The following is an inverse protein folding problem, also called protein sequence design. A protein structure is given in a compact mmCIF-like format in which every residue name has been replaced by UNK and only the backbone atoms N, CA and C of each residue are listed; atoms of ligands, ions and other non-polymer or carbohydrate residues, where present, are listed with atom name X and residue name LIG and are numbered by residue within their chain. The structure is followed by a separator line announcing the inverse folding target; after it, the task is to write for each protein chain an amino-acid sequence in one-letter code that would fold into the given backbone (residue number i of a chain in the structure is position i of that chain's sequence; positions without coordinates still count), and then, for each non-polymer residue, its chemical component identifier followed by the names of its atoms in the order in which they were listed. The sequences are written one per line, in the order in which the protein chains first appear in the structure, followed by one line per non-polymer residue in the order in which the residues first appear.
data_IF_204683321676
#
_entry.id   IF_204683321676
#
_cell.length_a   1.000
_cell.length_b   1.000
_cell.length_c   1.000
_cell.angle_alpha   90.00
_cell.angle_beta   90.00
_cell.angle_gamma   90.00
#
_symmetry.space_group_name_H-M   'P 1'
#
loop_
_entity.id
_entity.type
_entity.pdbx_description
1 polymer ?
#
# COMPACT_ATOMS: atom_id res chain seq x y z
N UNK A 1 -3.31 14.16 -0.87
CA UNK A 1 -1.62 13.83 -0.50
C UNK A 1 -0.33 14.48 -1.24
N UNK A 2 -0.92 13.73 -2.43
CA UNK A 2 0.24 14.35 -3.86
C UNK A 2 -0.16 15.76 -4.45
N UNK A 3 -1.54 16.34 -3.95
CA UNK A 3 -1.68 17.52 -5.28
C UNK A 3 -1.44 18.79 -4.38
N UNK A 4 -0.48 18.43 -3.02
CA UNK A 4 -0.17 19.85 -2.41
C UNK A 4 1.68 19.54 -2.41
N UNK A 5 1.88 18.33 -3.15
CA UNK A 5 3.56 18.03 -3.02
C UNK A 5 4.23 19.02 -4.99
N UNK A 6 3.23 18.86 -5.77
CA UNK A 6 2.96 19.73 -6.93
C UNK A 6 3.07 21.16 -6.87
N UNK A 7 2.09 22.02 -5.70
CA UNK A 7 2.46 23.19 -5.65
C UNK A 7 3.87 23.96 -5.47
N UNK A 8 4.39 23.17 -4.07
CA UNK A 8 6.02 23.11 -3.82
C UNK A 8 6.90 23.70 -5.00
N UNK A 9 6.58 22.81 -6.62
CA UNK A 9 7.95 22.48 -7.45
C UNK A 9 7.99 23.80 -8.42
N UNK A 10 6.98 24.73 -8.40
CA UNK A 10 7.23 25.63 -9.51
C UNK A 10 8.00 26.85 -8.89
N UNK A 11 8.50 26.93 -7.63
CA UNK A 11 9.09 28.15 -7.11
C UNK A 11 10.09 28.25 -7.09
N UNK A 12 11.32 27.26 -6.90
CA UNK A 12 12.85 26.62 -6.47
C UNK A 12 14.00 26.77 -7.32
N UNK A 13 13.48 27.57 -8.54
CA UNK A 13 14.89 27.66 -9.49
C UNK A 13 16.43 27.37 -9.10
N UNK A 14 16.93 27.19 -9.08
CA UNK A 14 18.42 26.74 -8.08
C UNK A 14 19.55 27.40 -8.71
N UNK A 15 20.47 27.78 -8.26
CA UNK A 15 21.71 28.33 -8.78
C UNK A 15 23.09 27.26 -8.00
N UNK A 16 24.34 27.34 -9.30
CA UNK A 16 25.28 26.93 -9.67
C UNK A 16 25.96 26.04 -8.55
N UNK A 17 26.53 26.98 -7.47
CA UNK A 17 27.09 26.67 -6.13
C UNK A 17 26.58 25.88 -5.13
N UNK A 18 24.93 25.60 -4.91
CA UNK A 18 24.41 24.35 -4.53
C UNK A 18 24.82 23.18 -5.20
N UNK A 19 25.17 22.69 -6.30
CA UNK A 19 25.60 21.51 -6.90
C UNK A 19 26.91 21.26 -6.16
N UNK A 20 27.50 22.02 -6.34
CA UNK A 20 29.16 21.88 -5.91
C UNK A 20 29.51 20.82 -4.61
N UNK A 21 28.48 21.49 -3.27
CA UNK A 21 28.22 21.27 -2.07
C UNK A 21 27.37 19.87 -1.95
N UNK A 22 26.28 19.76 -2.52
CA UNK A 22 26.36 18.14 -2.77
C UNK A 22 26.79 17.36 -3.07
N UNK A 23 27.85 17.14 -3.20
CA UNK A 23 29.07 16.02 -4.00
C UNK A 23 29.21 15.75 -2.43
N UNK A 24 29.76 16.72 -1.63
CA UNK A 24 30.27 15.35 -0.22
C UNK A 24 29.78 15.40 0.83
N UNK A 25 28.34 15.79 0.84
CA UNK A 25 27.04 15.41 1.83
C UNK A 25 25.65 14.91 0.79
N UNK A 26 25.93 13.83 0.96
CA UNK A 26 24.06 13.40 -0.28
C UNK A 26 23.37 14.07 0.36
N UNK A 27 22.58 15.17 0.07
CA UNK A 27 21.43 15.22 0.23
C UNK A 27 20.69 15.30 -0.77
N UNK A 28 19.59 14.10 -0.81
CA UNK A 28 18.83 13.80 -1.93
C UNK A 28 18.01 14.21 -1.38
N UNK A 29 17.76 16.02 -2.55
CA UNK A 29 16.98 16.88 -2.79
C UNK A 29 16.65 16.77 -4.13
N UNK A 30 15.76 16.16 -5.02
CA UNK A 30 15.28 16.07 -5.88
C UNK A 30 14.55 15.18 -6.16
N UNK A 31 12.75 15.88 -6.72
CA UNK A 31 11.54 14.71 -6.74
C UNK A 31 11.76 13.69 -7.80
N UNK A 32 12.82 14.04 -8.58
CA UNK A 32 13.18 12.85 -9.81
C UNK A 32 14.43 12.02 -8.77
N UNK A 33 14.76 11.95 -7.76
CA UNK A 33 16.14 11.29 -7.28
C UNK A 33 15.65 9.82 -6.36
N UNK A 34 14.48 9.63 -6.03
CA UNK A 34 13.58 8.39 -6.08
C UNK A 34 13.31 7.86 -6.74
N UNK A 35 12.85 7.85 -8.20
CA UNK A 35 12.42 7.56 -9.12
C UNK A 35 13.86 6.94 -9.83
N UNK A 36 15.31 7.85 -9.65
CA UNK A 36 16.16 7.10 -10.12
C UNK A 36 17.19 6.70 -9.58
N UNK A 37 17.04 6.54 -7.86
CA UNK A 37 17.47 5.64 -7.12
C UNK A 37 16.74 4.12 -7.21
N UNK A 38 15.45 4.21 -7.65
CA UNK A 38 14.42 2.90 -7.97
C UNK A 38 15.68 2.67 -9.26
N UNK A 39 15.10 3.16 -10.60
CA UNK A 39 15.90 2.75 -11.73
C UNK A 39 17.33 2.16 -11.71
N UNK A 40 18.23 2.97 -11.05
CA UNK A 40 19.34 2.25 -11.00
C UNK A 40 19.46 1.23 -10.01
N UNK A 41 19.10 1.00 -9.02
CA UNK A 41 18.61 0.00 -8.12
C UNK A 41 18.10 -1.31 -9.11
N UNK A 42 17.07 -1.47 -9.51
CA UNK A 42 16.51 -2.09 -10.78
C UNK A 42 17.78 -2.48 -11.64
N UNK A 43 18.37 -1.45 -12.50
CA UNK A 43 19.50 -2.10 -13.25
C UNK A 43 20.80 -2.66 -12.91
N UNK A 44 21.30 -2.46 -11.54
CA UNK A 44 22.81 -2.82 -10.30
C UNK A 44 22.27 -4.40 -9.84
N UNK A 45 21.23 -4.86 -10.48
CA UNK A 45 20.81 -6.26 -9.80
C UNK A 45 21.07 -7.50 -10.88
N UNK A 46 22.60 -8.04 -10.74
CA UNK A 46 23.47 -8.32 -11.36
C UNK A 46 22.46 -10.08 -11.38
N UNK A 47 22.71 -10.77 -12.80
CA UNK A 47 22.07 -11.84 -12.91
C UNK A 47 21.83 -12.94 -11.96
N UNK A 48 22.87 -13.16 -11.16
CA UNK A 48 22.86 -13.62 -9.68
C UNK A 48 21.48 -13.93 -8.90
N UNK A 49 21.28 -12.56 -8.46
CA UNK A 49 20.11 -11.74 -8.14
C UNK A 49 18.92 -12.05 -8.49
N UNK A 50 18.60 -12.63 -10.07
CA UNK A 50 17.40 -13.11 -10.50
C UNK A 50 16.42 -13.43 -9.75
N UNK A 51 17.11 -15.31 -9.64
CA UNK A 51 15.74 -16.09 -8.69
C UNK A 51 15.70 -16.09 -7.68
N UNK A 52 16.24 -14.98 -6.82
CA UNK A 52 15.77 -14.64 -5.51
C UNK A 52 14.42 -13.48 -6.01
N UNK A 53 14.64 -12.79 -6.97
CA UNK A 53 13.33 -11.77 -7.15
C UNK A 53 11.91 -12.26 -7.39
N UNK A 54 12.13 -13.75 -7.25
CA UNK A 54 10.39 -14.39 -7.93
C UNK A 54 10.03 -14.37 -6.25
N UNK A 55 10.59 -14.34 -5.09
CA UNK A 55 9.71 -13.84 -4.18
C UNK A 55 10.05 -12.95 -3.07
N UNK A 56 10.39 -11.44 -3.41
CA UNK A 56 10.20 -10.35 -2.72
C UNK A 56 9.91 -10.14 -1.00
N UNK A 57 10.16 -10.58 -0.34
CA UNK A 57 10.08 -10.20 0.95
C UNK A 57 10.26 -9.81 1.95
N UNK A 58 9.63 -9.21 2.70
CA UNK A 58 10.39 -7.94 3.82
C UNK A 58 11.98 -8.22 3.92
N UNK A 59 12.16 -9.80 4.16
CA UNK A 59 13.70 -10.11 4.69
C UNK A 59 14.70 -9.83 3.51
N UNK A 60 13.97 -10.65 2.68
CA UNK A 60 14.90 -10.03 0.99
C UNK A 60 14.91 -8.94 0.58
N UNK A 61 14.08 -8.04 0.47
CA UNK A 61 14.06 -6.95 0.45
C UNK A 61 15.51 -6.05 1.30
N UNK A 62 15.49 -6.42 2.71
CA UNK A 62 16.59 -5.85 3.15
C UNK A 62 18.13 -6.23 2.47
N UNK A 63 18.19 -7.65 2.75
CA UNK A 63 19.27 -8.05 2.03
C UNK A 63 19.79 -7.42 0.60
N UNK A 64 18.80 -7.25 -0.21
CA UNK A 64 18.95 -6.88 -1.45
C UNK A 64 19.71 -5.36 -1.80
N UNK A 65 18.81 -4.60 -0.23
CA UNK A 65 19.22 -2.83 -0.36
C UNK A 65 21.07 -3.54 0.05
N UNK A 66 21.19 -3.87 1.16
CA UNK A 66 22.30 -4.16 1.71
C UNK A 66 23.40 -4.21 0.37
N UNK A 67 23.16 -5.32 -0.17
CA UNK A 67 24.40 -5.74 -1.29
C UNK A 67 24.62 -4.69 -2.25
N UNK A 68 23.49 -3.87 -2.85
CA UNK A 68 23.29 -2.88 -3.85
C UNK A 68 23.82 -1.56 -3.55
N UNK A 69 23.54 -1.23 -1.91
CA UNK A 69 24.28 -0.11 -1.51
C UNK A 69 25.29 0.27 -0.26
N UNK A 70 25.18 -1.04 0.25
CA UNK A 70 26.15 -1.57 1.52
C UNK A 70 25.25 -1.52 2.82
N UNK A 71 26.29 -1.83 3.75
CA UNK A 71 25.52 -2.18 5.21
C UNK A 71 24.91 -0.95 5.58
N UNK A 72 24.66 0.70 5.37
CA UNK A 72 24.18 1.70 6.00
C UNK A 72 22.69 1.26 5.35
N UNK A 73 22.30 0.88 4.30
CA UNK A 73 21.18 0.85 3.81
C UNK A 73 19.94 0.12 4.48
N UNK A 74 20.15 -1.14 4.91
CA UNK A 74 19.32 -1.88 5.49
C UNK A 74 19.12 -1.30 6.85
N UNK A 75 19.53 -0.39 7.78
CA UNK A 75 19.45 0.48 8.64
C UNK A 75 18.50 1.05 8.24
N UNK A 76 18.53 1.80 7.37
CA UNK A 76 17.67 3.22 6.66
C UNK A 76 16.19 2.44 6.62
N UNK A 77 16.31 1.05 5.63
CA UNK A 77 15.12 0.60 5.44
C UNK A 77 14.43 0.20 6.40
N UNK A 78 15.06 -0.48 7.53
CA UNK A 78 14.42 -0.58 9.08
C UNK A 78 13.68 0.40 9.24
N UNK A 79 14.35 1.60 9.70
CA UNK A 79 14.01 2.76 10.25
C UNK A 79 12.96 3.30 8.94
N UNK A 80 12.60 3.22 8.06
CA UNK A 80 11.46 3.29 6.73
C UNK A 80 10.65 2.65 7.28
N UNK A 81 10.63 1.71 6.74
CA UNK A 81 9.33 0.27 7.47
C UNK A 81 8.77 0.59 9.07
N UNK A 82 10.04 0.86 10.43
CA UNK A 82 9.23 1.22 11.23
C UNK A 82 8.23 2.75 10.91
N UNK A 83 8.69 3.37 10.60
CA UNK A 83 8.39 4.90 10.45
C UNK A 83 7.05 5.13 9.78
N UNK A 84 6.77 4.15 8.29
CA UNK A 84 5.61 3.66 7.79
C UNK A 84 4.47 3.25 8.47
N UNK A 85 4.82 2.12 9.48
CA UNK A 85 4.05 1.40 10.29
C UNK A 85 3.16 2.61 11.29
N UNK A 86 4.22 3.07 12.13
CA UNK A 86 3.47 4.41 12.57
C UNK A 86 2.65 5.32 12.00
N UNK A 87 2.72 5.76 11.04
CA UNK A 87 2.01 6.66 9.92
C UNK A 87 0.51 6.07 9.63
N UNK A 88 0.66 4.56 9.34
CA UNK A 88 -0.56 3.82 8.87
C UNK A 88 -1.22 3.37 10.16
N UNK A 89 -0.72 3.48 11.45
CA UNK A 89 -1.56 3.29 12.60
C UNK A 89 -2.29 4.42 12.85
N UNK A 90 -1.44 5.85 12.55
CA UNK A 90 -2.46 6.86 13.05
C UNK A 90 -3.23 7.46 12.55
N UNK A 91 -3.68 6.97 10.77
CA UNK A 91 -4.52 7.47 10.00
C UNK A 91 -5.62 5.94 10.38
N UNK A 92 -5.07 5.14 10.66
CA UNK A 92 -6.08 3.87 10.86
C UNK A 92 -7.00 4.05 12.26
N UNK A 93 -6.40 4.88 12.83
CA UNK A 93 -7.20 5.30 14.67
C UNK A 93 -8.17 6.59 14.56
N UNK A 94 -7.97 7.10 13.38
CA UNK A 94 -8.86 8.49 12.70
C UNK A 94 -9.81 7.59 11.77
N UNK A 95 -9.22 7.22 10.80
CA UNK A 95 -10.62 6.31 10.11
C UNK A 95 -11.42 5.51 10.92
N UNK A 96 -10.84 4.89 11.77
CA UNK A 96 -11.63 3.52 11.99
C UNK A 96 -12.91 4.49 13.46
N UNK A 97 -12.03 6.24 13.42
CA UNK A 97 -13.26 6.92 14.40
C UNK A 97 -14.74 6.99 13.62
N UNK A 98 -14.60 7.87 12.77
CA UNK A 98 -15.75 7.92 11.49
C UNK A 98 -16.69 6.87 11.35
N UNK A 99 -16.14 5.68 11.30
CA UNK A 99 -16.52 4.61 10.90
C UNK A 99 -17.32 4.10 11.79
N UNK A 100 -17.04 4.05 13.41
CA UNK A 100 -17.52 3.63 14.60
C UNK A 100 -18.43 4.52 14.66
N UNK A 101 -17.68 5.88 15.14
CA UNK A 101 -19.55 6.88 15.47
C UNK A 101 -19.77 6.89 14.27
N UNK A 102 -19.94 6.62 12.83
CA UNK A 102 -20.76 6.68 11.76
C UNK A 102 -21.84 5.55 11.70
N UNK A 103 -21.24 4.38 11.74
CA UNK A 103 -21.92 2.86 11.29
C UNK A 103 -22.24 2.54 12.63
N UNK A 104 -21.85 2.16 13.53
CA UNK A 104 -22.58 1.82 14.72
C UNK A 104 -22.30 2.02 16.06
N UNK A 105 -22.73 4.06 16.24
CA UNK A 105 -22.70 5.07 17.22
C UNK A 105 -21.58 4.50 18.50
N UNK A 106 -21.01 3.88 18.56
CA UNK A 106 -20.34 3.63 19.63
C UNK A 106 -18.74 4.26 19.63
N UNK A 107 -19.43 5.34 21.02
CA UNK A 107 -18.32 6.17 21.63
C UNK A 107 -17.37 5.82 22.41
N UNK A 108 -16.04 4.90 22.10
CA UNK A 108 -15.09 4.08 22.76
C UNK A 108 -14.17 5.24 23.08
N UNK A 109 -13.16 5.50 24.31
CA UNK A 109 -12.00 6.36 24.40
C UNK A 109 -10.92 5.77 23.59
N UNK A 110 -9.94 6.66 22.85
CA UNK A 110 -8.90 6.62 21.90
C UNK A 110 -8.51 5.43 22.97
N UNK A 111 -7.44 5.31 23.68
CA UNK A 111 -6.59 4.68 23.98
C UNK A 111 -7.15 3.19 23.93
N UNK A 112 -8.29 2.61 24.66
CA UNK A 112 -9.20 1.59 24.80
C UNK A 112 -9.31 1.43 23.17
N UNK A 113 -9.72 2.03 22.15
CA UNK A 113 -9.91 1.49 20.54
C UNK A 113 -8.54 1.04 20.19
N UNK A 114 -7.41 1.94 20.92
CA UNK A 114 -6.02 1.87 19.71
C UNK A 114 -5.54 0.46 20.50
N UNK A 115 -5.79 -0.02 21.81
CA UNK A 115 -5.90 -1.17 22.46
C UNK A 115 -6.20 -2.32 21.43
N UNK A 116 -7.39 -2.09 21.50
CA UNK A 116 -8.07 -3.45 20.63
C UNK A 116 -8.06 -3.45 19.38
N UNK A 117 -7.39 -2.45 18.30
CA UNK A 117 -7.47 -2.26 17.17
C UNK A 117 -6.27 -3.40 16.87
N UNK A 118 -4.94 -3.50 17.48
CA UNK A 118 -3.43 -3.57 18.09
C UNK A 118 -3.67 -4.98 18.48
N UNK A 119 -4.37 -4.99 19.43
CA UNK A 119 -4.19 -6.46 20.05
C UNK A 119 -4.60 -7.51 18.44
N UNK A 120 -5.60 -6.99 17.96
CA UNK A 120 -7.10 -8.39 17.10
C UNK A 120 -5.86 -8.43 15.55
N UNK A 121 -4.64 -7.23 15.32
CA UNK A 121 -3.74 -7.24 14.41
C UNK A 121 -2.66 -8.32 14.68
N UNK A 122 -2.29 -7.87 16.22
CA UNK A 122 -0.60 -8.66 16.78
C UNK A 122 -0.98 -9.55 16.88
N UNK A 123 -2.06 -9.80 17.37
CA UNK A 123 -2.22 -11.77 18.03
C UNK A 123 -2.15 -12.50 17.21
N UNK A 124 -2.72 -12.36 15.93
CA UNK A 124 -3.15 -13.27 14.44
C UNK A 124 -1.56 -13.12 13.99
N UNK A 125 -1.15 -12.43 14.10
CA UNK A 125 0.21 -11.70 13.22
C UNK A 125 1.57 -12.95 13.83
N UNK A 126 1.24 -13.05 15.71
CA UNK A 126 2.30 -13.64 16.73
C UNK A 126 2.31 -14.81 16.36
N UNK A 127 1.00 -15.65 16.40
CA UNK A 127 0.48 -16.40 16.30
C UNK A 127 0.98 -17.92 15.16
N UNK A 128 0.67 -16.89 13.72
CA UNK A 128 1.64 -17.42 12.61
C UNK A 128 2.85 -17.33 12.35
N UNK A 129 3.38 -16.00 13.21
CA UNK A 129 5.08 -16.34 12.90
C UNK A 129 5.81 -17.06 13.82
N UNK A 130 4.91 -17.46 15.01
CA UNK A 130 5.96 -18.35 16.27
C UNK A 130 5.24 -19.82 15.33
N UNK A 131 5.01 -20.61 14.40
CA UNK A 131 4.40 -21.51 13.78
C UNK A 131 5.13 -21.90 12.68
N UNK A 132 5.09 -20.83 11.80
CA UNK A 132 4.88 -20.73 10.35
C UNK A 132 6.28 -20.01 10.37
N UNK A 133 7.23 -19.61 10.83
CA UNK A 133 8.52 -18.61 11.07
C UNK A 133 7.99 -17.42 10.09
N UNK A 134 8.85 -16.93 8.78
CA UNK A 134 9.19 -15.58 8.49
C UNK A 134 8.23 -15.98 6.90
N UNK A 135 7.94 -16.99 6.52
CA UNK A 135 7.25 -17.43 5.31
C UNK A 135 5.73 -16.98 5.88
N UNK A 136 5.54 -17.54 6.92
CA UNK A 136 4.14 -17.69 7.60
C UNK A 136 3.69 -15.81 7.60
N UNK A 137 4.38 -14.96 7.86
CA UNK A 137 4.00 -13.70 8.27
C UNK A 137 3.89 -13.44 6.48
N UNK A 138 4.76 -13.55 5.83
CA UNK A 138 4.87 -13.08 4.56
C UNK A 138 3.25 -13.57 3.70
N UNK A 139 3.14 -14.62 4.04
CA UNK A 139 1.50 -14.97 3.33
C UNK A 139 0.45 -14.19 4.48
N UNK A 140 0.43 -14.14 5.15
CA UNK A 140 -0.36 -13.28 6.23
C UNK A 140 -0.70 -12.01 5.56
N UNK A 141 0.58 -11.38 4.93
CA UNK A 141 0.91 -9.94 4.54
C UNK A 141 -0.09 -9.79 2.98
N UNK A 142 0.65 -10.89 2.27
CA UNK A 142 -0.50 -11.35 0.70
C UNK A 142 -1.79 -11.23 1.24
N UNK A 143 -2.49 -12.02 2.48
CA UNK A 143 -4.03 -12.44 2.29
C UNK A 143 -4.29 -11.00 2.95
N UNK A 144 -3.83 -10.15 3.63
CA UNK A 144 -4.18 -9.09 4.25
C UNK A 144 -4.56 -8.48 3.01
N UNK A 145 -3.54 -7.84 1.93
CA UNK A 145 -3.74 -7.48 0.75
C UNK A 145 -4.97 -7.95 0.41
N UNK A 146 -4.94 -8.49 0.09
CA UNK A 146 -6.78 -9.53 -0.22
C UNK A 146 -7.63 -9.26 0.31
N UNK A 147 -7.60 -8.54 1.41
CA UNK A 147 -8.82 -8.60 2.29
C UNK A 147 -9.20 -6.91 2.07
N UNK A 148 -7.89 -6.11 1.24
CA UNK A 148 -7.92 -5.27 1.45
C UNK A 148 -8.76 -4.25 -0.23
N UNK A 149 -8.36 -5.48 -1.07
CA UNK A 149 -9.05 -5.14 -2.67
C UNK A 149 -10.46 -6.01 -2.10
N UNK A 150 -10.52 -6.68 -1.23
CA UNK A 150 -12.46 -6.75 -1.46
C UNK A 150 -13.23 -5.14 -0.83
N UNK A 151 -12.58 -5.00 0.27
CA UNK A 151 -13.02 -3.72 0.89
C UNK A 151 -13.70 -2.46 -0.01
N UNK A 152 -12.26 -1.98 -0.93
CA UNK A 152 -12.11 -1.20 -1.51
C UNK A 152 -13.37 -0.46 -2.32
N UNK A 153 -14.37 -1.81 -3.33
CA UNK A 153 -15.48 -1.26 -3.61
C UNK A 153 -16.48 -0.98 -3.02
N UNK A 154 -16.74 -1.36 -1.91
CA UNK A 154 -17.71 -1.22 -0.83
C UNK A 154 -17.52 0.35 -0.39
N UNK A 155 -16.38 0.71 -0.17
CA UNK A 155 -15.66 2.25 -0.04
C UNK A 155 -16.25 3.00 -1.15
N UNK A 156 -15.98 2.55 -1.96
CA UNK A 156 -15.83 3.66 -3.70
C UNK A 156 -16.97 3.62 -3.73
N UNK A 157 -17.89 2.89 -4.24
CA UNK A 157 -18.94 3.06 -4.49
C UNK A 157 -20.42 4.02 -3.99
N UNK A 158 -20.40 3.91 -3.01
CA UNK A 158 -21.06 4.74 -1.95
C UNK A 158 -20.46 6.30 -1.75
N UNK A 159 -19.24 6.36 -1.73
CA UNK A 159 -18.54 7.64 -1.99
C UNK A 159 -18.93 8.54 -2.92
N UNK A 160 -18.77 7.86 -4.06
CA UNK A 160 -19.13 8.33 -6.00
C UNK A 160 -20.93 8.80 -5.64
N UNK A 161 -21.33 7.65 -5.33
CA UNK A 161 -22.69 7.98 -5.19
C UNK A 161 -23.62 9.35 -4.86
N UNK A 162 -22.71 8.92 -3.01
CA UNK A 162 -22.91 10.87 -2.23
C UNK A 162 -22.28 11.92 -3.12
N UNK A 163 -20.97 12.00 -3.24
CA UNK A 163 -20.58 12.88 -4.52
C UNK A 163 -21.09 13.69 -5.63
N UNK A 164 -22.41 12.25 -6.28
CA UNK A 164 -22.64 12.98 -6.96
C UNK A 164 -24.17 13.65 -6.66
N UNK A 165 -24.38 13.21 -5.59
CA UNK A 165 -25.79 13.50 -5.13
C UNK A 165 -26.29 15.12 -5.16
N UNK A 166 -27.53 15.49 -5.98
CA UNK A 166 -27.49 17.25 -5.72
C UNK A 166 -28.46 17.41 -3.97
N UNK A 167 -28.94 16.46 -3.43
CA UNK A 167 -29.40 16.52 -2.37
C UNK A 167 -28.29 16.67 -1.20
N UNK A 168 -27.29 16.42 -1.34
CA UNK A 168 -26.77 15.79 -0.33
C UNK A 168 -25.19 17.52 -0.72
N UNK A 169 -24.85 17.65 -1.43
CA UNK A 169 -23.72 18.23 -2.26
C UNK A 169 -23.89 19.69 -2.09
N UNK A 170 -25.67 19.91 -2.16
CA UNK A 170 -26.36 21.36 -2.40
C UNK A 170 -25.37 22.34 -3.62
N UNK A 171 -24.68 23.52 -3.57
CA UNK A 171 -24.57 24.34 -4.34
C UNK A 171 -23.25 23.90 -5.12
N UNK A 172 -22.22 22.73 -4.23
CA UNK A 172 -20.70 22.46 -4.25
C UNK A 172 -21.09 21.60 -5.49
N UNK A 173 -22.40 21.44 -6.07
CA UNK A 173 -22.15 19.76 -7.27
C UNK A 173 -20.99 20.27 -8.19
N UNK A 174 -20.55 18.67 -8.32
CA UNK A 174 -19.25 18.61 -9.06
C UNK A 174 -20.06 18.50 -10.72
N UNK A 175 -19.15 19.06 -11.64
CA UNK A 175 -19.28 18.63 -12.87
C UNK A 175 -19.31 17.80 -13.18
N UNK A 176 -20.53 17.50 -14.47
CA UNK A 176 -21.04 16.47 -15.13
C UNK A 176 -19.67 15.62 -15.75
N UNK A 177 -18.42 16.62 -16.33
CA UNK A 177 -17.21 15.88 -16.83
C UNK A 177 -16.66 14.99 -16.17
N UNK A 178 -16.34 15.90 -14.81
CA UNK A 178 -15.78 15.10 -13.30
C UNK A 178 -16.72 13.87 -13.15
N UNK A 179 -18.09 14.21 -12.62
CA UNK A 179 -18.75 12.87 -12.40
C UNK A 179 -18.61 11.68 -13.65
N UNK A 180 -18.60 11.60 -14.64
CA UNK A 180 -18.57 10.80 -15.58
C UNK A 180 -16.83 10.35 -15.48
N UNK A 181 -15.96 10.90 -15.54
CA UNK A 181 -14.43 10.66 -15.16
C UNK A 181 -14.31 9.83 -14.18
N UNK A 182 -15.00 10.90 -12.92
CA UNK A 182 -14.62 9.58 -11.50
C UNK A 182 -15.64 8.49 -11.76
N UNK A 183 -16.26 8.32 -12.53
CA UNK A 183 -17.23 6.83 -12.55
C UNK A 183 -16.17 6.03 -13.57
N UNK A 184 -15.68 6.31 -14.71
CA UNK A 184 -14.82 5.53 -15.47
C UNK A 184 -13.65 4.86 -15.05
N UNK A 185 -12.81 5.75 -13.96
CA UNK A 185 -12.17 5.61 -13.41
C UNK A 185 -11.95 4.41 -11.94
N UNK A 186 -13.32 5.11 -11.25
CA UNK A 186 -13.71 3.74 -10.11
C UNK A 186 -14.14 2.37 -10.98
N UNK A 187 -14.58 2.33 -11.82
CA UNK A 187 -15.22 0.65 -12.76
C UNK A 187 -13.76 0.58 -13.50
N UNK A 188 -12.48 1.13 -13.88
CA UNK A 188 -11.38 0.78 -13.92
C UNK A 188 -10.78 -0.03 -12.66
N UNK A 189 -10.80 0.80 -11.46
CA UNK A 189 -10.05 0.22 -10.36
C UNK A 189 -10.87 -0.72 -9.38
N UNK A 190 -11.84 -0.93 -9.78
CA UNK A 190 -12.91 -2.24 -9.09
C UNK A 190 -12.72 -3.20 -10.55
N UNK A 191 -12.60 -3.31 -11.54
CA UNK A 191 -12.26 -3.93 -12.81
C UNK A 191 -11.02 -4.56 -12.22
N UNK A 192 -9.73 -3.68 -12.50
CA UNK A 192 -8.38 -4.40 -11.99
C UNK A 192 -8.74 -4.93 -10.44
N UNK A 193 -9.20 -4.64 -9.26
CA UNK A 193 -9.24 -4.87 -8.58
C UNK A 193 -10.02 -6.99 -8.22
N UNK A 194 -10.90 -6.49 -9.31
CA UNK A 194 -11.86 -8.22 -9.40
C UNK A 194 -11.03 -8.95 -9.86
N UNK A 195 -10.32 -8.07 -11.03
CA UNK A 195 -9.46 -9.49 -11.58
C UNK A 195 -7.88 -9.82 -10.96
N UNK A 196 -7.41 -9.00 -9.81
CA UNK A 196 -6.42 -9.39 -9.23
C UNK A 196 -7.04 -10.05 -8.26
N UNK A 197 -8.07 -10.15 -7.61
CA UNK A 197 -8.55 -10.61 -6.23
C UNK A 197 -9.49 -11.84 -7.09
N UNK A 198 -9.95 -12.66 -8.43
CA UNK A 198 -9.97 -13.73 -8.55
C UNK A 198 -8.64 -14.49 -8.89
N UNK A 199 -7.64 -13.78 -9.67
CA UNK A 199 -6.47 -14.53 -10.15
C UNK A 199 -5.28 -14.65 -8.68
N UNK A 200 -5.94 -14.18 -7.34
CA UNK A 200 -4.83 -14.57 -6.44
C UNK A 200 -6.02 -15.40 -5.64
N UNK A 201 -7.39 -14.96 -5.31
CA UNK A 201 -7.94 -16.30 -4.80
C UNK A 201 -8.23 -18.03 -5.74
N UNK A 202 -8.19 -17.85 -7.13
CA UNK A 202 -7.69 -18.91 -7.79
C UNK A 202 -6.39 -19.65 -7.75
N UNK A 203 -5.22 -18.61 -6.92
CA UNK A 203 -3.98 -19.24 -7.10
C UNK A 203 -3.92 -19.78 -5.38
N UNK A 204 -5.02 -19.35 -4.70
CA UNK A 204 -5.07 -19.98 -3.19
C UNK A 204 -5.74 -21.40 -3.29
N UNK A 205 -6.98 -21.28 -3.80
CA UNK A 205 -7.45 -21.82 -4.12
C UNK A 205 -7.03 -23.49 -4.79
N UNK A 206 -6.33 -23.36 -5.73
CA UNK A 206 -5.25 -24.43 -6.57
C UNK A 206 -4.52 -24.63 -5.33
N UNK A 207 -3.59 -24.02 -4.57
CA UNK A 207 -2.52 -24.58 -3.98
C UNK A 207 -2.85 -25.42 -2.33
N UNK A 208 -4.01 -24.85 -2.29
CA UNK A 208 -4.88 -25.64 -1.02
C UNK A 208 -5.45 -26.92 -1.86
N UNK A 209 -4.66 -28.05 -1.18
CA UNK A 209 -5.34 -29.57 -1.47
C UNK A 209 -6.48 -29.41 -1.44
N UNK A 210 -7.46 -29.04 -2.42
CA UNK A 210 -8.82 -30.27 -2.42
C UNK A 210 -9.17 -30.22 -4.28
N UNK A 211 -9.76 -31.12 -4.64
CA UNK A 211 -9.29 -31.88 -5.87
C UNK A 211 -10.17 -31.25 -7.37
N UNK A 212 -9.63 -31.24 -8.58
CA UNK A 212 -10.55 -31.81 -9.61
C UNK A 212 -11.81 -30.82 -10.43
N UNK A 213 -12.43 -30.47 -9.31
CA UNK A 213 -13.70 -29.66 -9.29
C UNK A 213 -13.26 -28.74 -10.16
N UNK A 214 -12.08 -27.30 -9.85
CA UNK A 214 -11.57 -26.64 -10.66
C UNK A 214 -11.31 -26.52 -11.65
N UNK A 215 -10.90 -27.35 -12.05
CA UNK A 215 -10.58 -27.67 -13.67
C UNK A 215 -11.47 -27.80 -14.81
N UNK A 216 -12.98 -28.43 -13.88
CA UNK A 216 -13.89 -28.21 -14.83
C UNK A 216 -14.72 -27.03 -14.70
N UNK A 217 -14.59 -26.15 -14.23
CA UNK A 217 -15.35 -24.59 -13.88
C UNK A 217 -14.72 -23.96 -14.61
N UNK A 218 -13.39 -24.02 -14.91
CA UNK A 218 -12.34 -23.35 -15.64
C UNK A 218 -12.45 -23.33 -16.74
N UNK A 219 -12.77 -24.59 -17.28
CA UNK A 219 -13.00 -24.54 -19.02
C UNK A 219 -12.28 -24.99 -19.92
N UNK A 220 -10.91 -25.71 -18.96
CA UNK A 220 -9.73 -26.38 -20.23
C UNK A 220 -10.41 -27.45 -20.36
#
# INVERSE_FOLDING_TARGET
MAACFFGEMSYVKPPADEVLKGMFIPKLTGQGAVGDAIALLADSLSAENADRCNNLNLNSASFLLKNVLGRSSSIIYAIALLASGQSSAISGTYAGQFIMQGFLDLKMKKWIRNLMTRCIAIIPSLIVSIISGSSGAGRLIIIASMILLFELPFALIPLLKFSNSTTKMGPHKNSIYIIVISWILSLGIVGINIYYLSTSFVGWLINNNLPKVANVFVGI
#
